data_IF_905791135216
#
_entry.id   IF_905791135216
#
_cell.length_a   1.000
_cell.length_b   1.000
_cell.length_c   1.000
_cell.angle_alpha   90.00
_cell.angle_beta   90.00
_cell.angle_gamma   90.00
#
_symmetry.space_group_name_H-M   'P 1'
#
loop_
_entity.id
_entity.type
_entity.pdbx_description
1 polymer ?
#
# COMPACT_ATOMS: atom_id res chain seq x y z
N UNK A 1 25.49 48.12 -19.12
CA UNK A 1 27.25 48.51 -18.79
C UNK A 1 27.61 46.53 -18.30
N UNK A 2 28.96 46.28 -18.80
CA UNK A 2 29.27 45.02 -19.24
C UNK A 2 29.04 44.06 -18.00
N UNK A 3 29.56 42.77 -18.40
CA UNK A 3 30.78 42.12 -19.59
C UNK A 3 30.61 40.87 -19.11
N UNK A 4 29.92 39.63 -19.75
CA UNK A 4 30.73 38.67 -20.54
C UNK A 4 32.23 38.71 -20.32
N UNK A 5 32.60 37.10 -20.38
CA UNK A 5 33.73 36.38 -20.20
C UNK A 5 33.26 34.69 -20.42
N UNK A 6 33.96 33.44 -21.39
CA UNK A 6 34.39 33.54 -22.48
C UNK A 6 34.10 32.03 -22.36
N UNK A 7 34.48 31.37 -22.69
CA UNK A 7 34.39 29.24 -23.54
C UNK A 7 35.97 29.54 -23.55
N UNK A 8 36.14 28.37 -23.33
CA UNK A 8 37.21 27.59 -23.74
C UNK A 8 37.73 25.61 -23.71
N UNK A 9 36.90 25.65 -25.12
CA UNK A 9 37.14 23.73 -25.37
C UNK A 9 38.45 23.31 -25.45
N UNK A 10 38.95 22.60 -25.10
CA UNK A 10 40.49 22.00 -25.72
C UNK A 10 40.73 20.16 -25.15
N UNK A 11 40.45 19.65 -26.95
CA UNK A 11 40.70 17.82 -26.61
C UNK A 11 42.18 17.63 -26.67
N UNK A 12 42.43 16.69 -27.04
CA UNK A 12 43.23 15.90 -27.26
C UNK A 12 44.62 15.25 -26.50
N UNK A 13 44.85 13.79 -26.87
CA UNK A 13 46.19 12.94 -27.10
C UNK A 13 46.70 12.09 -25.71
N UNK A 14 45.79 10.74 -26.14
CA UNK A 14 47.02 9.80 -25.45
C UNK A 14 48.09 9.43 -26.41
N UNK A 15 49.61 9.25 -25.37
CA UNK A 15 50.50 8.20 -25.99
C UNK A 15 51.73 8.01 -25.01
N UNK A 16 52.20 6.84 -24.92
CA UNK A 16 52.30 5.87 -23.76
C UNK A 16 53.80 6.42 -22.79
N UNK A 17 53.74 5.73 -21.30
CA UNK A 17 54.57 5.56 -20.80
C UNK A 17 55.22 4.21 -20.69
N UNK A 18 56.68 4.28 -21.13
CA UNK A 18 57.47 2.23 -20.96
C UNK A 18 57.50 1.86 -19.53
N UNK A 19 57.47 0.87 -20.07
CA UNK A 19 57.51 -0.18 -18.79
C UNK A 19 59.21 -0.01 -18.47
N UNK A 20 59.05 0.11 -16.90
CA UNK A 20 60.33 -0.18 -16.07
C UNK A 20 60.26 -1.48 -14.90
N UNK A 21 60.90 -2.23 -14.70
CA UNK A 21 61.13 -3.90 -14.53
C UNK A 21 61.10 -3.79 -12.62
N UNK A 22 59.85 -4.34 -12.23
CA UNK A 22 59.00 -5.00 -11.21
C UNK A 22 60.38 -5.58 -10.60
N UNK A 23 60.65 -4.49 -9.48
CA UNK A 23 61.65 -5.59 -8.31
C UNK A 23 60.78 -6.01 -7.25
N UNK A 24 60.70 -7.70 -7.06
CA UNK A 24 60.15 -8.59 -5.82
C UNK A 24 60.82 -7.79 -4.22
N UNK A 25 59.84 -6.93 -4.07
CA UNK A 25 59.61 -6.88 -2.45
C UNK A 25 59.12 -8.43 -2.30
N UNK A 26 59.69 -8.84 -1.41
CA UNK A 26 59.13 -9.95 -0.27
C UNK A 26 58.03 -9.34 0.48
N UNK A 27 56.95 -9.32 0.18
CA UNK A 27 55.91 -8.85 1.25
C UNK A 27 55.77 -10.31 1.90
N UNK A 28 55.96 -9.85 3.36
CA UNK A 28 55.17 -10.16 4.65
C UNK A 28 53.65 -10.68 4.83
N UNK A 29 53.61 -11.46 5.06
CA UNK A 29 51.88 -11.50 5.20
C UNK A 29 51.44 -10.58 6.34
N UNK A 30 50.93 -9.59 5.94
CA UNK A 30 49.91 -8.35 7.17
C UNK A 30 49.18 -9.10 7.20
N UNK A 31 48.71 -9.01 8.60
CA UNK A 31 47.34 -9.28 9.03
C UNK A 31 46.25 -8.62 8.54
N UNK A 32 45.37 -8.95 7.58
CA UNK A 32 44.23 -7.95 7.31
C UNK A 32 43.78 -7.34 8.53
N UNK A 33 43.82 -5.95 8.10
CA UNK A 33 43.34 -4.68 9.33
C UNK A 33 42.14 -5.08 8.88
N UNK A 34 40.94 -5.47 9.82
CA UNK A 34 39.68 -5.37 9.85
C UNK A 34 39.14 -4.15 10.02
N UNK A 35 38.73 -4.08 9.23
CA UNK A 35 37.78 -2.36 8.68
C UNK A 35 37.41 -2.07 9.50
N UNK A 36 37.43 -0.77 10.37
CA UNK A 36 36.98 -0.03 11.17
C UNK A 36 35.44 0.09 10.95
N UNK A 37 34.60 -0.46 12.26
CA UNK A 37 33.25 -0.56 11.92
C UNK A 37 32.69 0.48 12.24
N UNK A 38 32.00 1.10 10.90
CA UNK A 38 31.45 2.74 11.21
C UNK A 38 30.66 2.35 12.20
N UNK A 39 30.17 3.56 12.62
CA UNK A 39 29.47 4.36 13.75
C UNK A 39 27.98 3.49 13.59
N UNK A 40 27.13 3.06 12.44
CA UNK A 40 26.17 2.36 12.02
C UNK A 40 26.33 1.40 12.13
N UNK A 41 27.42 0.02 12.04
CA UNK A 41 27.64 -1.15 12.67
C UNK A 41 28.00 -1.27 13.80
N UNK A 42 28.49 -0.30 14.73
CA UNK A 42 28.63 -0.21 16.22
C UNK A 42 27.15 -0.38 16.51
N UNK A 43 26.16 0.61 16.41
CA UNK A 43 25.42 0.87 16.66
C UNK A 43 24.35 -0.08 16.75
N UNK A 44 24.20 -0.50 15.72
CA UNK A 44 23.46 -2.04 14.79
C UNK A 44 23.66 -3.02 15.49
N UNK A 45 25.15 -3.62 16.08
CA UNK A 45 25.40 -4.32 17.10
C UNK A 45 24.56 -5.09 18.32
N UNK A 46 24.07 -3.60 18.74
CA UNK A 46 23.85 -2.91 20.00
C UNK A 46 22.53 -3.16 20.54
N UNK A 47 21.75 -3.65 19.38
CA UNK A 47 20.21 -3.82 19.60
C UNK A 47 19.61 -4.44 20.38
N UNK A 48 20.72 -5.73 20.39
CA UNK A 48 19.84 -7.35 20.97
C UNK A 48 20.07 -6.57 22.38
N UNK A 49 21.35 -6.04 23.00
CA UNK A 49 21.93 -5.58 24.36
C UNK A 49 20.58 -4.02 24.57
N UNK A 50 20.46 -3.10 23.94
CA UNK A 50 19.44 -2.20 24.10
C UNK A 50 18.03 -2.79 24.29
N UNK A 51 17.71 -3.72 23.69
CA UNK A 51 16.15 -4.87 24.22
C UNK A 51 16.77 -5.43 25.26
N UNK A 52 17.55 -5.75 25.77
CA UNK A 52 17.52 -6.67 27.41
C UNK A 52 18.16 -5.59 28.13
N UNK A 53 18.34 -4.03 28.02
CA UNK A 53 18.61 -3.16 29.12
C UNK A 53 20.14 -3.27 29.25
N UNK A 54 20.86 -3.75 28.37
CA UNK A 54 22.45 -4.12 28.81
C UNK A 54 22.95 -2.63 28.30
N UNK A 55 22.45 -1.97 27.27
CA UNK A 55 22.58 -0.74 26.79
C UNK A 55 21.79 0.27 27.15
N UNK A 56 22.06 1.77 28.58
CA UNK A 56 21.00 2.10 28.96
C UNK A 56 20.42 3.20 27.77
N UNK A 57 19.35 3.49 27.84
CA UNK A 57 18.50 4.52 26.65
C UNK A 57 19.18 5.84 26.36
N UNK A 58 19.23 6.47 27.24
CA UNK A 58 20.09 7.84 27.06
C UNK A 58 21.45 7.64 26.39
N UNK A 59 22.27 6.54 26.24
CA UNK A 59 23.54 6.26 25.87
C UNK A 59 23.35 5.88 24.44
N UNK A 60 22.46 5.13 24.17
CA UNK A 60 22.06 4.62 22.45
C UNK A 60 21.11 6.12 21.43
N UNK A 61 20.16 6.53 22.50
CA UNK A 61 19.34 7.30 21.65
C UNK A 61 19.77 8.58 21.94
N UNK A 62 19.72 9.81 20.75
CA UNK A 62 19.84 10.99 20.84
C UNK A 62 18.85 11.79 21.64
N UNK A 63 19.09 13.30 22.20
CA UNK A 63 18.12 13.81 22.84
C UNK A 63 16.70 14.24 22.33
N UNK A 64 16.58 14.55 20.69
CA UNK A 64 15.38 14.47 19.99
C UNK A 64 14.90 13.05 19.62
N UNK A 65 15.18 11.97 19.50
CA UNK A 65 14.38 10.67 20.06
C UNK A 65 13.84 10.58 21.29
N UNK A 66 14.34 10.46 21.90
CA UNK A 66 13.86 10.43 23.09
C UNK A 66 12.72 11.78 23.76
N UNK A 67 12.81 12.95 22.64
CA UNK A 67 11.42 13.61 23.19
C UNK A 67 10.40 12.89 22.39
N UNK A 68 10.70 12.72 20.98
CA UNK A 68 9.59 12.32 20.06
C UNK A 68 8.89 10.46 20.89
N UNK A 69 9.97 10.03 21.47
CA UNK A 69 9.77 8.81 22.33
C UNK A 69 10.63 8.63 23.65
N UNK A 70 9.57 8.53 24.53
CA UNK A 70 9.94 8.26 26.32
C UNK A 70 10.51 7.52 25.98
N UNK A 71 11.24 6.89 27.21
CA UNK A 71 12.03 5.10 27.78
C UNK A 71 11.02 4.73 27.79
N UNK A 72 9.89 5.19 28.70
CA UNK A 72 8.73 4.38 28.76
C UNK A 72 7.69 3.64 27.76
N UNK A 73 7.85 4.67 26.76
CA UNK A 73 7.01 4.60 25.36
C UNK A 73 7.93 3.51 24.94
N UNK A 74 9.17 3.29 24.52
CA UNK A 74 10.05 2.97 23.99
C UNK A 74 10.10 1.01 24.89
N UNK A 75 9.96 1.05 25.89
CA UNK A 75 9.68 -0.02 26.68
C UNK A 75 8.74 -0.82 26.39
N UNK A 76 7.06 0.02 26.25
CA UNK A 76 6.37 -1.00 26.26
C UNK A 76 6.32 -1.27 25.12
N UNK A 77 6.69 -0.39 23.58
CA UNK A 77 6.88 -0.77 22.56
C UNK A 77 7.64 -2.26 22.29
N UNK A 78 8.57 -1.83 23.16
CA UNK A 78 9.75 -3.52 23.02
C UNK A 78 9.09 -4.51 24.04
N UNK A 79 8.44 -4.28 24.39
CA UNK A 79 7.86 -5.53 25.66
C UNK A 79 6.61 -5.80 24.23
N UNK A 80 5.64 -5.02 23.53
CA UNK A 80 4.84 -5.64 22.74
C UNK A 80 5.32 -6.35 21.56
N UNK A 81 6.28 -6.10 21.08
CA UNK A 81 7.20 -6.98 19.99
C UNK A 81 7.86 -8.05 20.76
N UNK A 82 8.12 -8.26 22.16
CA UNK A 82 8.58 -8.98 22.69
C UNK A 82 7.60 -10.76 22.70
N UNK A 83 6.72 -9.87 23.19
CA UNK A 83 5.16 -10.40 23.57
C UNK A 83 4.75 -11.14 22.73
N UNK A 84 4.88 -10.37 21.40
CA UNK A 84 4.55 -11.23 20.21
C UNK A 84 5.42 -12.40 19.31
N UNK A 85 6.91 -11.67 18.88
CA UNK A 85 7.73 -12.61 18.60
C UNK A 85 8.96 -13.22 18.88
N UNK A 86 8.61 -12.81 20.69
CA UNK A 86 9.51 -13.77 21.82
C UNK A 86 10.74 -12.44 21.51
N UNK A 87 11.91 -12.75 22.21
CA UNK A 87 13.26 -11.91 22.79
C UNK A 87 13.78 -11.76 21.32
N UNK A 88 14.67 -10.61 21.06
CA UNK A 88 15.79 -10.60 19.85
C UNK A 88 16.74 -11.39 20.14
N UNK A 89 16.93 -11.95 19.53
CA UNK A 89 18.62 -13.14 19.47
C UNK A 89 20.05 -12.55 18.41
N UNK A 90 19.62 -11.99 17.59
CA UNK A 90 20.90 -11.45 17.04
C UNK A 90 20.54 -10.41 15.76
N UNK A 91 21.19 -9.66 15.29
CA UNK A 91 21.64 -9.14 14.48
C UNK A 91 22.20 -9.78 13.36
N UNK A 92 21.13 -10.31 12.20
CA UNK A 92 21.23 -11.39 10.82
C UNK A 92 21.97 -10.19 9.93
N UNK A 93 21.44 -9.24 9.68
CA UNK A 93 22.20 -8.33 8.62
C UNK A 93 22.28 -6.72 8.73
N UNK A 94 23.51 -6.23 8.75
CA UNK A 94 23.31 -4.61 8.79
C UNK A 94 23.87 -4.42 7.50
N UNK A 95 22.97 -3.41 6.88
CA UNK A 95 24.03 -2.68 5.79
C UNK A 95 23.32 -1.62 5.42
N UNK A 96 24.80 -0.68 5.35
CA UNK A 96 24.99 1.07 5.02
C UNK A 96 25.67 1.47 4.38
N UNK A 97 25.34 2.44 3.28
CA UNK A 97 26.14 2.74 2.09
C UNK A 97 26.71 4.08 2.29
N UNK A 98 26.56 4.65 3.62
CA UNK A 98 27.05 5.61 4.19
C UNK A 98 27.58 5.75 5.74
N UNK A 99 27.35 4.40 6.01
CA UNK A 99 27.93 4.47 7.72
C UNK A 99 27.32 4.74 8.62
N UNK A 100 26.49 5.86 8.08
CA UNK A 100 25.35 6.39 8.91
C UNK A 100 24.01 6.07 9.13
N UNK A 101 23.42 5.84 7.83
CA UNK A 101 22.28 5.37 7.92
C UNK A 101 22.00 4.05 7.04
N UNK A 102 21.07 3.41 7.23
CA UNK A 102 21.09 1.69 6.96
C UNK A 102 19.83 0.86 7.46
N UNK A 103 19.65 -0.09 6.86
CA UNK A 103 19.04 -1.36 7.31
C UNK A 103 19.48 -2.85 7.87
N UNK A 104 18.26 -2.86 8.76
CA UNK A 104 18.97 -4.31 9.87
C UNK A 104 17.97 -5.32 9.67
N UNK A 105 18.41 -6.57 9.87
CA UNK A 105 17.38 -7.25 10.11
C UNK A 105 17.55 -7.99 11.31
N UNK A 106 17.22 -7.55 12.38
CA UNK A 106 16.82 -7.93 13.49
C UNK A 106 16.25 -9.48 13.69
N UNK A 107 16.58 -10.64 14.16
CA UNK A 107 16.19 -11.68 14.05
C UNK A 107 15.55 -11.38 15.98
N UNK A 108 14.46 -12.41 16.09
CA UNK A 108 13.31 -12.80 17.16
C UNK A 108 13.49 -14.23 17.39
N UNK A 109 13.10 -14.60 18.28
CA UNK A 109 12.85 -16.36 18.60
C UNK A 109 11.80 -16.99 17.35
N UNK A 110 10.74 -15.85 16.96
CA UNK A 110 9.61 -16.52 16.40
C UNK A 110 9.65 -15.29 15.17
N UNK A 111 10.52 -14.29 14.71
CA UNK A 111 11.12 -14.05 13.49
C UNK A 111 11.76 -13.24 13.23
N UNK A 112 11.68 -12.29 12.00
CA UNK A 112 12.52 -10.95 11.69
C UNK A 112 12.01 -9.84 11.49
N UNK A 113 12.96 -8.96 12.45
CA UNK A 113 12.31 -7.25 12.13
C UNK A 113 13.21 -6.52 11.01
N UNK A 114 12.59 -5.82 10.44
CA UNK A 114 13.22 -5.42 9.12
C UNK A 114 13.55 -3.59 10.02
N UNK A 115 14.58 -3.30 10.22
CA UNK A 115 14.64 -2.18 10.95
C UNK A 115 15.73 -0.64 10.39
N UNK A 116 14.78 0.18 10.12
CA UNK A 116 15.79 1.40 9.50
C UNK A 116 16.60 1.94 10.53
N UNK A 117 17.60 2.29 10.40
CA UNK A 117 18.68 2.95 11.66
C UNK A 117 19.30 3.79 10.80
N UNK A 118 19.09 5.11 11.80
CA UNK A 118 20.06 6.40 11.61
C UNK A 118 20.49 6.89 12.67
N UNK A 119 22.16 6.88 12.52
CA UNK A 119 22.82 6.96 13.82
C UNK A 119 23.47 8.60 13.44
N UNK A 120 23.67 9.49 14.34
CA UNK A 120 24.15 11.11 14.51
C UNK A 120 25.69 10.76 14.11
N UNK A 121 26.45 11.97 13.65
CA UNK A 121 27.55 11.92 13.65
C UNK A 121 28.75 11.58 14.68
N UNK A 122 30.03 11.11 14.67
CA UNK A 122 30.80 11.19 15.73
C UNK A 122 31.42 12.60 16.35
N UNK A 123 31.72 12.34 17.42
CA UNK A 123 32.24 11.20 18.37
C UNK A 123 31.35 10.55 19.14
N UNK A 124 29.80 10.89 19.32
CA UNK A 124 28.65 10.34 20.16
C UNK A 124 27.94 9.31 19.49
N UNK A 125 27.96 9.62 18.25
CA UNK A 125 27.20 8.76 17.46
C UNK A 125 26.06 8.13 17.91
N UNK A 126 24.97 9.14 18.31
CA UNK A 126 24.10 8.56 19.02
C UNK A 126 22.93 8.42 17.69
N UNK A 127 21.95 7.36 17.94
CA UNK A 127 21.01 7.38 17.11
C UNK A 127 19.91 8.06 17.08
N UNK A 128 19.55 8.88 15.95
CA UNK A 128 18.36 9.92 16.06
C UNK A 128 17.40 9.57 15.07
N UNK A 129 17.33 8.01 14.43
CA UNK A 129 16.39 7.27 14.01
C UNK A 129 16.21 6.06 14.41
N UNK A 130 15.33 5.18 14.76
CA UNK A 130 15.14 4.21 14.71
C UNK A 130 13.45 3.61 14.54
N UNK A 131 13.22 2.57 12.94
CA UNK A 131 11.84 2.33 12.88
C UNK A 131 11.94 1.18 12.30
N UNK A 132 11.03 0.23 13.16
CA UNK A 132 10.39 -1.13 12.52
C UNK A 132 9.53 -0.74 10.97
N UNK A 133 10.12 -1.07 9.86
CA UNK A 133 8.98 -1.04 8.61
C UNK A 133 9.00 -2.57 7.71
N UNK A 134 9.28 -3.39 8.42
CA UNK A 134 8.71 -4.59 8.38
C UNK A 134 8.63 -5.91 9.73
N UNK A 135 7.81 -6.73 9.38
CA UNK A 135 8.11 -8.12 10.19
C UNK A 135 7.70 -9.07 9.68
N UNK A 136 8.77 -10.29 9.36
CA UNK A 136 8.24 -11.72 8.85
C UNK A 136 8.33 -12.48 10.10
N UNK A 137 7.10 -13.28 10.25
CA UNK A 137 7.02 -14.33 11.82
C UNK A 137 7.90 -15.76 10.80
N UNK A 138 8.90 -16.40 11.87
CA UNK A 138 9.51 -17.52 11.74
C UNK A 138 8.18 -18.70 11.29
N UNK A 139 8.44 -19.58 10.63
CA UNK A 139 7.30 -20.78 10.74
C UNK A 139 5.98 -20.41 10.62
N UNK A 140 5.84 -19.24 9.99
CA UNK A 140 4.32 -18.64 9.54
C UNK A 140 3.46 -19.79 8.32
N UNK A 141 2.43 -19.92 8.57
CA UNK A 141 1.55 -20.71 7.25
C UNK A 141 0.36 -20.15 7.38
N UNK A 142 0.10 -19.73 6.16
CA UNK A 142 -1.13 -19.64 5.52
C UNK A 142 -2.63 -20.13 6.40
N UNK A 143 -2.71 -21.35 6.89
CA UNK A 143 -3.58 -21.18 7.90
C UNK A 143 -3.80 -20.84 9.23
N UNK A 144 -2.51 -20.47 9.83
CA UNK A 144 -2.17 -19.39 11.02
C UNK A 144 -2.98 -17.99 10.63
N UNK A 145 -2.31 -17.54 9.63
CA UNK A 145 -2.85 -16.35 9.26
C UNK A 145 -4.46 -16.17 9.20
N UNK A 146 -4.73 -17.50 8.90
CA UNK A 146 -6.11 -17.19 8.48
C UNK A 146 -7.30 -17.62 9.50
N UNK A 147 -6.91 -17.89 10.18
CA UNK A 147 -7.00 -18.28 12.02
C UNK A 147 -7.26 -16.59 12.60
N UNK A 148 -5.78 -16.49 12.42
CA UNK A 148 -5.64 -14.95 12.88
C UNK A 148 -6.95 -13.79 12.63
N UNK A 149 -6.79 -13.46 10.90
CA UNK A 149 -7.98 -13.46 10.33
C UNK A 149 -9.42 -13.91 10.68
N UNK A 150 -9.90 -14.77 10.76
CA UNK A 150 -11.03 -15.19 11.58
C UNK A 150 -11.40 -14.84 12.81
N UNK A 151 -10.35 -14.34 13.69
CA UNK A 151 -9.94 -13.95 15.39
C UNK A 151 -10.50 -12.55 15.27
N UNK A 152 -10.55 -11.83 14.48
CA UNK A 152 -10.80 -10.36 14.31
C UNK A 152 -12.34 -10.04 14.20
N UNK A 153 -12.75 -8.91 15.55
CA UNK A 153 -14.29 -8.91 15.55
C UNK A 153 -14.91 -8.34 14.31
N UNK A 154 -15.82 -8.54 13.77
CA UNK A 154 -16.91 -8.22 13.08
C UNK A 154 -16.54 -9.19 12.24
N UNK A 155 -16.88 -8.70 10.32
CA UNK A 155 -16.92 -9.51 9.33
C UNK A 155 -15.55 -9.29 8.69
N UNK A 156 -15.09 -10.77 8.07
CA UNK A 156 -13.98 -10.64 7.22
C UNK A 156 -13.71 -12.13 6.06
N UNK A 157 -12.79 -11.25 5.03
CA UNK A 157 -12.93 -12.42 4.12
C UNK A 157 -10.84 -12.07 3.85
N UNK A 158 -10.35 -13.05 2.61
CA UNK A 158 -9.59 -12.65 2.25
C UNK A 158 -9.18 -14.07 1.14
N UNK A 159 -8.61 -13.80 0.14
CA UNK A 159 -7.86 -14.37 -0.99
C UNK A 159 -7.11 -14.80 -1.17
N UNK A 160 -6.21 -15.45 -1.59
CA UNK A 160 -5.20 -16.01 -1.93
C UNK A 160 -4.84 -16.86 -3.27
N UNK A 161 -4.69 -16.31 -4.41
CA UNK A 161 -4.65 -17.16 -5.55
C UNK A 161 -3.89 -16.98 -6.82
N UNK A 162 -3.89 -17.94 -7.70
CA UNK A 162 -2.65 -17.60 -8.63
C UNK A 162 -3.72 -17.19 -9.56
N UNK A 163 -3.32 -16.21 -10.64
CA UNK A 163 -4.00 -15.99 -12.14
C UNK A 163 -3.24 -15.94 -13.17
N UNK A 164 -3.98 -16.53 -13.74
CA UNK A 164 -3.37 -17.15 -15.25
C UNK A 164 -4.19 -16.59 -16.34
N UNK A 165 -4.08 -16.26 -16.87
CA UNK A 165 -5.28 -14.71 -17.58
C UNK A 165 -6.54 -14.87 -16.71
N UNK A 166 -7.58 -15.25 -17.71
CA UNK A 166 -8.98 -15.11 -16.86
C UNK A 166 -9.19 -16.30 -15.96
N UNK A 167 -8.22 -17.23 -15.75
CA UNK A 167 -7.95 -18.33 -14.44
C UNK A 167 -7.71 -17.68 -13.04
N UNK A 168 -8.69 -17.91 -12.29
CA UNK A 168 -8.15 -17.48 -11.05
C UNK A 168 -8.14 -18.52 -10.25
N UNK A 169 -6.96 -19.19 -9.97
CA UNK A 169 -6.74 -20.76 -9.27
C UNK A 169 -6.66 -20.22 -7.67
N UNK A 170 -7.89 -20.24 -6.95
CA UNK A 170 -7.79 -20.36 -5.90
C UNK A 170 -6.62 -21.30 -4.73
N UNK A 171 -5.92 -20.47 -4.12
CA UNK A 171 -4.78 -21.33 -3.55
C UNK A 171 -5.15 -21.63 -1.52
N UNK A 172 -5.80 -20.18 -0.97
CA UNK A 172 -6.53 -20.04 0.01
C UNK A 172 -7.58 -19.23 0.19
N UNK A 173 -7.93 -19.08 1.11
CA UNK A 173 -9.30 -17.78 1.10
C UNK A 173 -10.33 -18.66 2.58
N UNK A 174 -10.94 -17.15 3.01
CA UNK A 174 -12.34 -17.48 3.61
C UNK A 174 -13.11 -16.26 2.96
N UNK A 175 -14.43 -16.24 3.45
CA UNK A 175 -15.26 -15.31 2.69
C UNK A 175 -15.25 -15.02 1.73
N UNK A 176 -14.74 -15.86 0.47
CA UNK A 176 -14.29 -15.48 -1.11
C UNK A 176 -15.05 -14.14 -1.98
N UNK A 177 -16.66 -15.32 -1.86
CA UNK A 177 -17.59 -14.28 -2.55
C UNK A 177 -18.34 -14.11 -1.69
N UNK A 178 -17.98 -14.01 -0.49
CA UNK A 178 -18.89 -12.98 0.43
C UNK A 178 -18.81 -11.39 -0.08
N UNK A 179 -19.64 -10.19 -0.28
CA UNK A 179 -19.86 -9.03 -0.32
C UNK A 179 -19.01 -8.41 0.97
N UNK A 180 -18.50 -7.31 0.85
CA UNK A 180 -17.81 -6.49 1.78
C UNK A 180 -17.75 -5.12 1.37
N UNK A 181 -18.10 -4.29 2.13
CA UNK A 181 -17.63 -2.47 2.14
C UNK A 181 -15.88 -2.84 1.43
N UNK A 182 -15.25 -1.91 0.54
CA UNK A 182 -14.26 -2.22 0.05
C UNK A 182 -13.29 -0.59 0.19
N UNK A 183 -14.32 0.42 0.80
CA UNK A 183 -13.84 1.62 0.25
C UNK A 183 -13.05 1.96 -0.98
N UNK A 184 -11.97 2.78 -1.18
CA UNK A 184 -11.04 2.88 -2.50
C UNK A 184 -10.34 1.54 -3.50
N UNK A 185 -11.04 0.44 -2.79
CA UNK A 185 -11.02 -0.73 -3.92
C UNK A 185 -11.82 -0.24 -5.33
N UNK A 186 -12.56 0.85 -5.10
CA UNK A 186 -13.51 0.51 -6.64
C UNK A 186 -12.96 1.53 -7.75
N UNK A 187 -11.93 2.01 -6.88
CA UNK A 187 -10.90 3.38 -8.14
C UNK A 187 -10.27 2.21 -8.69
N UNK A 188 -10.13 0.48 -8.85
CA UNK A 188 -9.42 -0.58 -9.68
C UNK A 188 -10.56 -0.08 -10.75
N UNK A 189 -12.14 -0.62 -10.76
CA UNK A 189 -12.89 -0.33 -11.90
C UNK A 189 -12.99 1.35 -12.54
N UNK A 190 -12.65 2.70 -12.06
CA UNK A 190 -12.39 3.70 -12.55
C UNK A 190 -10.95 3.08 -13.58
N UNK A 191 -10.05 3.00 -12.96
CA UNK A 191 -8.74 2.72 -13.77
C UNK A 191 -9.21 1.62 -14.72
N UNK A 192 -10.13 0.77 -15.05
CA UNK A 192 -10.31 -0.10 -15.66
C UNK A 192 -11.00 0.28 -16.88
N UNK A 193 -11.74 1.17 -16.79
CA UNK A 193 -12.49 1.58 -17.54
C UNK A 193 -11.92 3.17 -17.95
N UNK A 194 -11.17 3.51 -17.88
CA UNK A 194 -10.32 4.79 -18.53
C UNK A 194 -8.94 3.75 -19.14
N UNK A 195 -9.06 2.70 -18.85
CA UNK A 195 -7.69 1.86 -19.70
C UNK A 195 -8.86 1.36 -21.10
N UNK A 196 -9.79 0.76 -20.70
CA UNK A 196 -10.51 0.37 -21.96
C UNK A 196 -11.08 1.43 -22.58
N UNK A 197 -11.15 2.78 -22.28
CA UNK A 197 -12.09 4.04 -23.48
C UNK A 197 -10.18 4.00 -24.19
N UNK A 198 -8.94 4.00 -23.78
CA UNK A 198 -7.75 4.27 -24.01
C UNK A 198 -7.87 3.51 -25.12
N UNK A 199 -7.59 1.90 -24.89
CA UNK A 199 -7.75 0.90 -25.95
C UNK A 199 -8.59 0.72 -26.74
N UNK A 200 -9.56 1.74 -26.96
CA UNK A 200 -10.65 2.15 -27.76
C UNK A 200 -10.57 3.54 -28.56
N UNK A 201 -9.22 4.04 -28.33
CA UNK A 201 -9.24 5.25 -29.20
C UNK A 201 -10.06 6.47 -28.93
N UNK A 202 -10.79 6.12 -27.40
CA UNK A 202 -12.16 7.20 -27.36
C UNK A 202 -11.39 8.25 -26.56
N UNK A 203 -10.14 7.88 -25.75
CA UNK A 203 -8.97 8.84 -25.36
C UNK A 203 -7.72 8.20 -25.23
N UNK A 204 -6.55 9.51 -24.35
CA UNK A 204 -5.53 9.41 -24.37
C UNK A 204 -5.19 9.51 -22.83
N UNK A 205 -3.74 8.84 -22.77
CA UNK A 205 -3.11 9.47 -21.63
C UNK A 205 -2.57 10.33 -21.31
N UNK A 206 -2.48 11.05 -22.33
CA UNK A 206 -1.95 12.14 -22.32
C UNK A 206 -3.31 13.51 -22.44
N UNK A 207 -4.16 12.98 -22.43
CA UNK A 207 -5.36 14.06 -22.92
C UNK A 207 -5.47 14.38 -21.80
N UNK A 208 -5.51 16.25 -21.60
CA UNK A 208 -6.16 17.30 -20.78
C UNK A 208 -7.45 17.60 -20.29
N UNK A 209 -8.19 17.32 -19.04
CA UNK A 209 -8.69 17.11 -18.35
C UNK A 209 -8.72 18.35 -16.96
N UNK A 210 -10.05 19.10 -16.46
CA UNK A 210 -9.99 20.31 -15.79
C UNK A 210 -10.32 19.17 -14.42
N UNK A 211 -9.59 19.45 -13.23
CA UNK A 211 -9.56 19.16 -11.89
C UNK A 211 -10.75 19.73 -11.27
N UNK A 212 -11.81 19.12 -11.89
CA UNK A 212 -13.39 19.98 -11.47
C UNK A 212 -14.25 19.51 -10.77
N UNK A 213 -13.81 18.50 -10.10
CA UNK A 213 -14.83 18.08 -8.59
C UNK A 213 -14.03 17.37 -7.70
N UNK A 214 -13.93 18.51 -6.83
CA UNK A 214 -13.20 18.23 -5.26
C UNK A 214 -13.53 17.37 -4.49
N UNK A 215 -13.26 16.76 -3.72
CA UNK A 215 -13.79 15.82 -2.98
C UNK A 215 -12.72 15.84 -0.71
N UNK A 216 -13.55 15.18 -0.17
CA UNK A 216 -12.22 14.53 1.07
C UNK A 216 -11.70 14.01 0.72
N UNK A 217 -10.42 13.88 1.58
CA UNK A 217 -9.16 12.57 1.63
C UNK A 217 -8.18 12.68 0.34
N UNK A 218 -8.24 13.74 -0.12
CA UNK A 218 -7.57 14.20 -1.72
C UNK A 218 -6.07 14.52 -1.69
N UNK A 219 -5.52 14.37 -0.91
CA UNK A 219 -3.84 14.16 -0.62
C UNK A 219 -2.94 15.08 -1.50
N UNK A 220 -3.28 14.78 -2.98
CA UNK A 220 -2.21 14.96 -3.87
C UNK A 220 -3.37 16.30 -4.86
N UNK A 221 -4.56 16.49 -4.43
CA UNK A 221 -5.29 17.45 -5.50
C UNK A 221 -5.80 18.71 -4.27
N UNK A 222 -5.52 18.31 -2.98
CA UNK A 222 -6.16 19.09 -1.88
C UNK A 222 -5.33 20.41 -2.03
N UNK A 223 -6.53 21.51 -2.16
CA UNK A 223 -6.12 23.14 -2.17
C UNK A 223 -5.66 23.52 -3.39
N UNK A 224 -6.04 22.32 -4.58
CA UNK A 224 -5.79 23.06 -5.95
C UNK A 224 -6.81 24.18 -6.67
N UNK A 225 -6.40 24.66 -7.02
CA UNK A 225 -7.79 25.90 -8.09
C UNK A 225 -8.27 25.12 -8.90
N UNK A 226 -9.70 25.43 -8.35
CA UNK A 226 -10.79 24.60 -9.22
C UNK A 226 -10.43 24.87 -10.95
N UNK A 227 -9.98 23.24 -11.54
CA UNK A 227 -10.17 23.49 -13.27
C UNK A 227 -8.79 23.89 -13.51
N UNK A 228 -7.94 23.08 -12.85
CA UNK A 228 -6.46 22.87 -12.76
C UNK A 228 -6.52 21.99 -13.90
N UNK A 229 -5.10 22.62 -14.99
CA UNK A 229 -5.41 21.66 -16.22
C UNK A 229 -4.54 20.42 -15.56
N UNK A 230 -4.82 18.90 -16.17
CA UNK A 230 -4.22 17.77 -15.90
C UNK A 230 -4.43 16.48 -16.59
N UNK A 231 -3.44 16.00 -16.87
CA UNK A 231 -3.88 14.51 -17.95
C UNK A 231 -4.15 13.74 -17.35
N UNK A 232 -5.12 12.53 -17.85
CA UNK A 232 -5.41 12.05 -17.17
C UNK A 232 -4.65 10.82 -16.74
N UNK A 233 -3.36 10.22 -17.16
CA UNK A 233 -2.18 9.99 -16.42
C UNK A 233 -1.96 9.99 -14.61
N UNK A 234 -1.91 11.73 -15.08
CA UNK A 234 -2.08 12.48 -13.56
C UNK A 234 -3.11 11.97 -12.56
N UNK A 235 -4.16 12.11 -13.25
CA UNK A 235 -5.36 11.78 -12.78
C UNK A 235 -5.36 10.02 -12.19
N UNK A 236 -5.38 9.05 -12.78
CA UNK A 236 -5.13 7.72 -12.80
C UNK A 236 -3.72 7.49 -11.31
N UNK A 237 -2.70 8.26 -11.63
CA UNK A 237 -1.51 8.18 -10.45
C UNK A 237 -1.78 8.24 -9.35
N UNK A 238 -2.79 9.47 -9.05
CA UNK A 238 -3.06 9.86 -7.77
C UNK A 238 -3.96 9.32 -7.33
N UNK A 239 -5.40 9.20 -8.00
CA UNK A 239 -6.29 8.10 -7.60
C UNK A 239 -5.77 6.85 -7.02
N UNK A 240 -4.72 6.20 -7.89
CA UNK A 240 -4.36 4.66 -7.13
C UNK A 240 -3.16 4.89 -6.16
N UNK A 241 -2.39 5.83 -6.25
CA UNK A 241 -1.43 5.80 -5.51
C UNK A 241 -1.49 6.21 -3.97
N UNK A 242 -2.18 7.26 -3.87
CA UNK A 242 -2.43 8.25 -2.96
C UNK A 242 -4.04 8.24 -2.22
N UNK A 243 -4.40 7.33 -3.64
CA UNK A 243 -6.11 6.92 -3.31
C UNK A 243 -6.97 8.44 -3.66
N UNK A 244 -6.55 9.29 -3.93
CA UNK A 244 -6.98 10.55 -4.17
C UNK A 244 -8.38 10.59 -4.84
N UNK A 245 -9.83 10.97 -4.08
CA UNK A 245 -10.79 11.22 -4.01
C UNK A 245 -10.96 12.63 -5.45
N UNK A 246 -10.63 13.11 -5.12
CA UNK A 246 -10.79 14.36 -6.09
C UNK A 246 -10.63 14.25 -7.99
N UNK A 247 -9.23 13.40 -7.88
CA UNK A 247 -8.94 12.73 -8.98
C UNK A 247 -10.19 10.84 -9.20
N UNK A 248 -10.36 10.86 -8.61
CA UNK A 248 -11.31 9.65 -8.87
C UNK A 248 -12.81 10.18 -9.50
N UNK A 249 -13.31 11.09 -8.80
CA UNK A 249 -14.57 11.49 -8.74
C UNK A 249 -14.82 12.38 -10.20
N UNK A 250 -13.23 13.08 -10.56
CA UNK A 250 -13.53 13.60 -11.77
C UNK A 250 -13.08 12.89 -13.30
N UNK A 251 -12.55 11.50 -12.83
CA UNK A 251 -12.37 10.35 -13.86
C UNK A 251 -13.85 10.06 -13.92
N UNK A 252 -14.84 9.27 -12.52
CA UNK A 252 -15.96 8.84 -12.81
C UNK A 252 -16.71 9.73 -13.77
N UNK A 253 -16.65 11.33 -13.50
CA UNK A 253 -17.87 11.96 -14.32
C UNK A 253 -17.11 12.40 -15.48
N UNK A 254 -16.30 12.13 -15.84
CA UNK A 254 -15.22 11.95 -17.22
C UNK A 254 -15.72 10.69 -18.37
N UNK A 255 -15.85 10.09 -17.46
CA UNK A 255 -15.62 8.32 -17.68
C UNK A 255 -17.46 8.46 -18.40
N UNK A 256 -17.97 8.49 -17.38
CA UNK A 256 -19.24 8.26 -17.19
C UNK A 256 -19.77 7.00 -16.74
N UNK A 257 -20.65 7.36 -15.70
CA UNK A 257 -21.16 6.08 -14.64
C UNK A 257 -21.45 4.90 -15.14
N UNK A 258 -22.30 4.91 -16.44
CA UNK A 258 -23.09 3.84 -16.64
C UNK A 258 -21.69 2.77 -17.67
N UNK A 259 -20.42 3.70 -17.89
CA UNK A 259 -19.25 2.60 -18.63
C UNK A 259 -18.77 2.06 -17.67
N UNK A 260 -18.32 2.55 -16.49
CA UNK A 260 -17.91 1.86 -15.39
C UNK A 260 -18.61 1.06 -15.00
N UNK A 261 -19.83 1.11 -14.54
CA UNK A 261 -21.16 -0.07 -14.46
C UNK A 261 -21.01 -1.24 -15.16
N UNK A 262 -20.68 -1.16 -16.51
CA UNK A 262 -20.89 -1.82 -17.37
C UNK A 262 -18.99 -2.62 -17.55
N UNK A 263 -18.62 -1.90 -17.26
CA UNK A 263 -17.15 -2.39 -17.27
C UNK A 263 -16.80 -2.98 -15.74
N UNK A 264 -17.52 -2.65 -14.41
CA UNK A 264 -17.45 -3.68 -13.65
C UNK A 264 -18.12 -4.56 -13.73
N UNK A 265 -19.56 -4.69 -14.28
CA UNK A 265 -19.92 -5.97 -14.57
C UNK A 265 -19.08 -7.01 -15.68
N UNK A 266 -18.35 -6.43 -16.60
CA UNK A 266 -18.04 -6.73 -17.60
C UNK A 266 -16.75 -7.66 -17.07
N UNK A 267 -15.77 -6.65 -15.87
CA UNK A 267 -14.78 -7.48 -15.13
C UNK A 267 -15.07 -8.63 -14.28
N UNK A 268 -16.47 -8.91 -14.39
CA UNK A 268 -17.08 -10.45 -13.31
C UNK A 268 -17.31 -9.86 -12.03
N UNK A 269 -17.61 -9.14 -11.55
CA UNK A 269 -17.96 -8.33 -10.28
C UNK A 269 -19.64 -9.25 -10.25
N UNK A 270 -19.74 -10.08 -8.97
CA UNK A 270 -20.53 -11.01 -8.25
C UNK A 270 -22.15 -10.58 -8.00
N UNK A 271 -22.00 -9.17 -7.55
CA UNK A 271 -23.20 -8.39 -7.05
C UNK A 271 -22.96 -6.98 -7.44
N UNK A 272 -23.10 -6.91 -8.97
CA UNK A 272 -22.92 -5.36 -9.79
C UNK A 272 -24.18 -4.11 -9.29
N UNK A 273 -25.06 -4.92 -8.69
CA UNK A 273 -26.42 -3.81 -8.26
C UNK A 273 -26.42 -3.26 -7.31
N UNK A 274 -25.45 -3.90 -6.23
CA UNK A 274 -25.08 -3.13 -5.18
C UNK A 274 -24.29 -1.73 -5.46
N UNK A 275 -23.71 -1.67 -6.71
CA UNK A 275 -22.90 0.05 -6.87
C UNK A 275 -23.23 0.32 -8.32
N UNK A 276 -24.91 0.25 -8.16
CA UNK A 276 -25.25 0.39 -9.46
C UNK A 276 -26.77 1.44 -8.59
N UNK A 277 -26.83 3.17 -9.08
CA UNK A 277 -26.17 3.68 -9.67
C UNK A 277 -24.33 3.87 -8.92
N UNK A 278 -23.24 4.00 -9.81
CA UNK A 278 -22.41 3.59 -9.06
C UNK A 278 -21.63 5.31 -8.44
N UNK A 279 -21.35 5.31 -6.91
CA UNK A 279 -21.38 6.53 -6.57
C UNK A 279 -19.84 7.46 -6.84
N UNK A 280 -19.82 8.14 -6.87
CA UNK A 280 -18.82 9.28 -6.47
C UNK A 280 -18.35 9.60 -5.07
N UNK A 281 -17.37 10.01 -4.39
CA UNK A 281 -16.85 9.80 -3.50
C UNK A 281 -17.62 11.12 -2.32
N UNK A 282 -18.03 12.28 -3.24
CA UNK A 282 -18.58 13.13 -2.71
C UNK A 282 -20.49 12.44 -2.48
N UNK A 283 -20.78 12.02 -3.60
CA UNK A 283 -22.34 11.51 -3.20
C UNK A 283 -22.29 10.71 -1.79
N UNK A 284 -21.36 9.40 -1.91
CA UNK A 284 -21.17 8.82 -0.99
C UNK A 284 -21.30 9.67 0.29
N UNK A 285 -20.40 10.36 0.37
CA UNK A 285 -20.02 10.94 1.89
C UNK A 285 -21.14 11.94 2.28
N UNK A 286 -21.84 12.57 1.07
CA UNK A 286 -22.86 13.43 1.32
C UNK A 286 -24.29 12.72 2.25
N UNK A 287 -24.51 11.74 1.69
CA UNK A 287 -25.60 10.81 1.58
C UNK A 287 -25.52 9.81 3.04
N UNK A 288 -24.24 9.99 3.15
CA UNK A 288 -24.26 9.46 4.78
C UNK A 288 -23.90 10.73 5.70
N UNK A 289 -23.99 11.72 5.79
CA UNK A 289 -24.41 12.79 6.60
C UNK A 289 -25.54 13.25 6.90
N UNK A 290 -25.70 13.58 7.94
CA UNK A 290 -27.15 13.98 8.60
C UNK A 290 -28.43 15.43 7.71
N UNK A 291 -27.37 16.13 7.18
CA UNK A 291 -28.18 17.26 6.30
C UNK A 291 -28.97 16.02 5.20
N UNK A 292 -28.63 14.99 4.72
CA UNK A 292 -29.43 13.91 3.88
C UNK A 292 -30.52 12.74 4.54
N UNK A 293 -30.56 12.85 5.30
CA UNK A 293 -31.28 12.14 5.76
C UNK A 293 -32.30 11.10 5.65
N UNK A 294 -33.25 11.83 4.69
CA UNK A 294 -34.35 11.81 4.30
C UNK A 294 -34.19 11.64 2.61
N UNK A 295 -33.50 12.35 2.28
CA UNK A 295 -32.51 11.37 0.62
C UNK A 295 -31.80 10.07 0.77
N UNK A 296 -31.64 10.00 1.94
CA UNK A 296 -30.75 8.83 2.24
C UNK A 296 -31.55 7.45 2.33
N UNK A 297 -32.83 8.26 3.24
CA UNK A 297 -34.12 7.04 3.53
C UNK A 297 -34.73 6.43 2.18
N UNK A 298 -35.11 7.43 1.23
CA UNK A 298 -35.48 7.27 -0.41
C UNK A 298 -34.21 6.41 -0.99
N UNK A 299 -32.90 6.73 -0.80
CA UNK A 299 -31.77 6.36 -1.67
C UNK A 299 -32.02 4.38 -1.46
N UNK A 300 -31.85 4.47 -0.14
CA UNK A 300 -31.35 3.49 0.67
C UNK A 300 -32.84 2.08 0.30
N UNK A 301 -33.98 2.59 -0.08
CA UNK A 301 -35.64 1.97 0.04
C UNK A 301 -35.41 2.01 -1.94
N UNK A 302 -35.24 2.86 -2.51
CA UNK A 302 -35.63 2.94 -3.84
C UNK A 302 -34.86 1.32 -4.41
N UNK A 303 -35.79 1.82 -5.74
CA UNK A 303 -35.46 1.14 -7.02
C UNK A 303 -33.88 1.65 -7.93
N UNK A 304 -33.75 0.71 -8.09
CA UNK A 304 -32.31 1.49 -9.45
C UNK A 304 -32.45 2.79 -9.89
N UNK A 305 -33.25 2.85 -10.53
CA UNK A 305 -34.35 4.01 -10.89
C UNK A 305 -34.42 5.24 -10.47
N UNK A 306 -34.76 4.83 -9.14
CA UNK A 306 -35.38 6.28 -8.24
C UNK A 306 -33.77 6.49 -7.53
N UNK A 307 -33.06 5.57 -7.34
CA UNK A 307 -31.82 5.80 -6.99
C UNK A 307 -30.82 6.57 -7.39
N UNK A 308 -30.98 6.52 -8.93
CA UNK A 308 -30.22 7.45 -10.05
C UNK A 308 -31.31 8.78 -10.26
N UNK A 309 -32.09 8.92 -10.57
CA UNK A 309 -33.03 9.69 -10.07
C UNK A 309 -32.66 10.82 -9.17
N UNK A 310 -32.53 10.20 -7.59
CA UNK A 310 -31.85 10.53 -6.25
C UNK A 310 -30.31 11.84 -6.82
N UNK A 311 -30.03 11.04 -7.13
CA UNK A 311 -28.34 11.60 -7.37
C UNK A 311 -28.70 12.29 -8.49
N UNK A 312 -29.34 12.63 -9.58
CA UNK A 312 -29.12 13.39 -10.91
C UNK A 312 -29.69 14.46 -10.39
N UNK A 313 -31.42 14.62 -9.60
CA UNK A 313 -31.73 15.67 -9.01
C UNK A 313 -31.28 16.19 -8.27
N UNK A 314 -30.18 15.56 -7.55
CA UNK A 314 -29.46 16.55 -6.33
C UNK A 314 -28.10 16.97 -6.89
N UNK A 315 -27.50 17.01 -7.66
CA UNK A 315 -25.77 16.74 -8.29
C UNK A 315 -25.75 18.37 -8.09
N UNK A 316 -25.99 19.27 -8.08
CA UNK A 316 -26.07 20.68 -7.13
C UNK A 316 -25.45 20.95 -5.84
N UNK A 317 -26.48 19.93 -4.95
CA UNK A 317 -26.39 19.63 -3.72
C UNK A 317 -25.45 18.53 -3.19
N UNK A 318 -24.92 17.86 -4.13
CA UNK A 318 -23.65 16.44 -3.67
C UNK A 318 -22.48 17.06 -4.32
N UNK A 319 -22.46 18.01 -3.00
CA UNK A 319 -21.18 18.84 -3.42
C UNK A 319 -19.95 18.94 -1.79
N UNK A 320 -19.14 19.13 -2.15
CA UNK A 320 -18.27 19.22 -0.94
C UNK A 320 -18.51 20.03 -0.11
N UNK A 321 -18.81 20.92 -0.44
CA UNK A 321 -19.13 22.19 0.46
C UNK A 321 -20.76 21.27 1.53
N UNK A 322 -21.46 20.57 0.81
CA UNK A 322 -22.28 19.47 1.66
C UNK A 322 -21.89 18.21 2.46
N UNK A 323 -20.74 18.01 2.16
CA UNK A 323 -20.26 16.75 2.86
C UNK A 323 -20.27 17.31 4.67
N UNK A 324 -21.26 16.70 5.24
CA UNK A 324 -21.17 16.99 6.73
C UNK A 324 -19.99 16.01 7.31
N UNK A 325 -19.50 16.65 8.58
CA UNK A 325 -17.89 15.74 8.52
C UNK A 325 -18.27 14.74 10.23
N UNK A 326 -19.61 14.92 10.34
CA UNK A 326 -20.03 13.60 11.04
C UNK A 326 -19.91 12.26 10.02
N UNK A 327 -19.41 12.16 8.40
CA UNK A 327 -19.21 10.99 8.02
C UNK A 327 -17.59 10.70 7.97
N UNK A 328 -16.87 10.91 8.73
CA UNK A 328 -15.81 10.77 8.85
C UNK A 328 -15.19 10.60 10.08
N UNK A 329 -16.11 10.76 11.59
CA UNK A 329 -15.51 11.15 12.69
C UNK A 329 -17.28 9.95 13.71
N UNK A 330 -16.80 9.56 14.65
CA UNK A 330 -16.83 8.86 15.62
C UNK A 330 -17.20 7.06 15.16
N UNK A 331 -18.34 6.83 15.16
CA UNK A 331 -18.95 5.48 14.65
C UNK A 331 -19.07 5.04 13.47
N UNK A 332 -18.72 4.08 12.47
CA UNK A 332 -19.14 3.65 11.48
C UNK A 332 -20.90 3.57 10.82
N UNK A 333 -20.71 4.23 9.71
CA UNK A 333 -22.05 4.78 9.43
C UNK A 333 -22.71 3.99 7.98
N UNK A 334 -23.40 3.53 7.55
CA UNK A 334 -23.92 2.53 6.22
C UNK A 334 -23.05 1.92 5.63
N UNK A 335 -22.05 1.08 7.09
CA UNK A 335 -21.38 0.58 5.69
C UNK A 335 -21.64 -0.39 5.00
N UNK A 336 -22.69 -1.22 5.47
CA UNK A 336 -23.44 -2.64 4.96
C UNK A 336 -24.41 -2.28 3.69
N UNK A 337 -24.68 -0.87 3.21
CA UNK A 337 -26.28 -0.65 2.40
C UNK A 337 -25.53 0.55 1.61
N UNK A 338 -24.56 1.61 2.18
CA UNK A 338 -24.13 3.07 1.56
C UNK A 338 -22.21 2.95 1.42
N UNK A 339 -21.83 1.85 0.74
CA UNK A 339 -20.55 1.91 0.57
C UNK A 339 -20.51 1.29 -1.32
N UNK A 340 -19.03 0.84 -1.43
CA UNK A 340 -18.51 -0.04 -2.77
C UNK A 340 -18.40 -1.68 -2.44
N UNK A 341 -19.31 -1.76 -2.95
CA UNK A 341 -19.07 -3.76 -2.38
C UNK A 341 -18.28 -4.42 -3.62
N UNK A 342 -17.89 -5.32 -3.28
CA UNK A 342 -16.95 -6.15 -3.93
C UNK A 342 -16.68 -7.81 -2.63
N UNK A 343 -16.68 -8.76 -3.37
CA UNK A 343 -15.97 -9.95 -2.55
C UNK A 343 -14.45 -10.11 -2.94
N UNK A 344 -13.56 -10.61 -2.24
CA UNK A 344 -12.70 -11.29 -2.81
C UNK A 344 -12.09 -11.49 -4.31
N UNK A 345 -13.10 -12.39 -4.29
CA UNK A 345 -12.93 -12.84 -5.66
C UNK A 345 -13.34 -11.63 -6.75
N UNK A 346 -14.21 -10.60 -6.44
CA UNK A 346 -14.54 -9.41 -7.50
C UNK A 346 -13.24 -8.84 -7.56
N UNK A 347 -12.59 -8.36 -6.32
CA UNK A 347 -11.27 -7.85 -6.53
C UNK A 347 -10.08 -8.75 -7.42
N UNK A 348 -10.22 -9.98 -7.12
CA UNK A 348 -9.18 -11.15 -7.90
C UNK A 348 -9.39 -10.47 -9.42
N UNK A 349 -11.06 -10.61 -9.86
CA UNK A 349 -11.27 -11.05 -11.57
C UNK A 349 -11.03 -9.07 -11.96
N UNK A 350 -11.06 -8.23 -10.98
CA UNK A 350 -10.93 -6.87 -11.30
C UNK A 350 -9.48 -6.22 -11.76
N UNK A 351 -8.71 -7.42 -10.69
CA UNK A 351 -7.06 -7.14 -10.88
C UNK A 351 -6.54 -7.75 -12.00
N UNK A 352 -7.44 -8.81 -12.66
CA UNK A 352 -6.82 -9.79 -13.86
C UNK A 352 -7.76 -9.30 -15.22
N UNK A 353 -8.56 -8.66 -15.17
CA UNK A 353 -9.04 -7.59 -16.58
C UNK A 353 -8.13 -6.59 -16.39
N UNK A 354 -7.67 -5.92 -15.55
CA UNK A 354 -6.77 -4.65 -15.75
C UNK A 354 -5.31 -5.42 -16.16
N UNK A 355 -4.75 -6.78 -15.56
CA UNK A 355 -3.92 -7.23 -16.05
C UNK A 355 -3.86 -7.28 -17.73
N UNK A 356 -4.94 -8.14 -18.05
CA UNK A 356 -5.10 -8.71 -19.46
C UNK A 356 -5.43 -7.56 -20.88
N UNK A 357 -5.57 -6.10 -20.29
CA UNK A 357 -5.22 -5.19 -21.21
C UNK A 357 -3.96 -4.68 -21.56
N UNK A 358 -2.85 -5.25 -20.60
CA UNK A 358 -1.72 -5.37 -21.60
C UNK A 358 -0.94 -3.54 -21.51
N UNK A 359 -2.01 -2.77 -21.05
CA UNK A 359 -1.61 -1.58 -20.75
C UNK A 359 -0.41 -1.05 -19.89
N UNK A 360 0.66 -0.82 -20.30
CA UNK A 360 1.68 -0.07 -19.40
C UNK A 360 1.45 0.93 -18.64
N UNK A 361 0.90 1.76 -18.60
CA UNK A 361 0.74 3.27 -18.11
C UNK A 361 -0.51 2.24 -16.78
N UNK A 362 -1.08 1.28 -17.17
CA UNK A 362 -2.30 1.15 -16.38
C UNK A 362 -1.78 0.57 -15.14
N UNK A 363 -0.30 -0.50 -15.14
CA UNK A 363 0.13 -1.23 -14.27
C UNK A 363 1.40 0.05 -13.73
N UNK A 364 1.55 0.48 -14.71
CA UNK A 364 2.74 1.77 -13.57
C UNK A 364 1.55 2.29 -12.64
N UNK A 365 0.73 2.65 -12.83
CA UNK A 365 -0.38 3.64 -11.72
C UNK A 365 -0.63 2.45 -10.33
N UNK A 366 -0.66 1.29 -10.49
CA UNK A 366 -0.74 -0.11 -9.86
C UNK A 366 0.36 -0.07 -8.40
N UNK A 367 1.39 0.12 -9.48
CA UNK A 367 3.16 -0.22 -8.93
C UNK A 367 3.66 0.95 -8.14
N UNK A 368 3.00 2.64 -8.39
CA UNK A 368 3.96 3.47 -8.11
C UNK A 368 3.56 3.86 -6.01
N UNK A 369 2.69 2.74 -5.81
CA UNK A 369 2.50 2.42 -4.48
C UNK A 369 2.28 0.76 -3.85
N UNK A 370 3.09 0.36 -3.33
CA UNK A 370 3.27 -0.69 -3.72
C UNK A 370 2.63 -1.81 -2.61
N UNK A 371 2.41 -0.45 -1.32
CA UNK A 371 1.17 -1.24 -0.08
C UNK A 371 2.32 -1.93 0.76
N UNK A 372 3.49 -2.34 0.72
CA UNK A 372 4.49 -3.00 2.05
C UNK A 372 5.67 -2.35 1.28
N UNK A 373 6.47 -2.68 2.84
CA UNK A 373 8.15 -2.51 3.06
C UNK A 373 8.94 -3.10 2.04
N UNK A 374 9.92 -3.04 1.38
CA UNK A 374 10.83 -3.35 0.61
C UNK A 374 11.24 -4.58 0.85
N UNK A 375 11.25 -5.41 2.35
CA UNK A 375 11.48 -6.32 2.87
C UNK A 375 10.00 -7.59 1.97
N UNK A 376 9.07 -7.21 2.31
CA UNK A 376 8.10 -7.95 1.41
C UNK A 376 7.18 -8.00 0.17
N UNK A 377 8.29 -6.71 -0.82
CA UNK A 377 8.10 -6.99 -1.78
C UNK A 377 9.77 -7.51 -2.62
N UNK A 378 10.74 -8.02 -1.99
CA UNK A 378 11.79 -8.17 -2.13
C UNK A 378 11.84 -9.74 -3.56
N UNK A 379 10.86 -10.41 -2.87
CA UNK A 379 10.75 -11.71 -3.68
C UNK A 379 9.71 -11.67 -5.21
N UNK A 380 9.44 -10.38 -5.34
CA UNK A 380 8.11 -9.85 -6.31
C UNK A 380 8.96 -9.36 -7.70
N UNK A 381 8.95 -9.80 -9.01
CA UNK A 381 9.29 -8.81 -10.20
C UNK A 381 8.32 -7.57 -10.14
N UNK A 382 6.76 -7.51 -9.80
CA UNK A 382 6.20 -6.31 -9.93
C UNK A 382 4.84 -6.88 -8.96
N UNK A 383 4.99 -5.43 -8.30
CA UNK A 383 4.22 -5.60 -7.06
C UNK A 383 2.74 -4.28 -7.39
N UNK A 384 1.58 -4.38 -8.03
CA UNK A 384 0.29 -3.45 -8.08
C UNK A 384 -0.18 -3.45 -6.76
N UNK A 385 -1.12 -2.17 -6.06
CA UNK A 385 -1.52 -2.40 -4.62
C UNK A 385 -2.50 -1.52 -5.23
N UNK A 386 -3.58 -1.85 -3.93
CA UNK A 386 -4.79 -0.77 -3.97
C UNK A 386 -5.46 -1.16 -2.51
N UNK A 387 -5.39 0.22 -1.82
CA UNK A 387 -6.23 -0.66 -0.17
C UNK A 387 -7.51 1.04 -0.42
N UNK A 388 -8.42 0.51 0.40
CA UNK A 388 -9.41 1.21 0.71
C UNK A 388 -9.70 1.22 2.14
N UNK A 389 -10.13 2.44 2.54
CA UNK A 389 -10.29 2.35 4.11
C UNK A 389 -11.59 3.28 4.55
N UNK A 390 -11.96 3.65 5.27
CA UNK A 390 -13.23 4.05 6.10
C UNK A 390 -13.39 4.07 7.39
N UNK A 391 -14.30 4.96 8.65
CA UNK A 391 -14.36 4.02 9.99
C UNK A 391 -15.15 2.85 10.23
N UNK A 392 -14.83 1.36 10.43
CA UNK A 392 -15.28 0.03 10.15
C UNK A 392 -14.92 -0.22 8.91
N UNK A 393 -14.36 0.21 7.88
CA UNK A 393 -13.76 -0.62 6.97
C UNK A 393 -12.31 -0.62 6.39
N UNK A 394 -11.72 -1.52 6.27
CA UNK A 394 -10.16 -1.94 5.55
C UNK A 394 -10.56 -2.85 4.82
N UNK A 395 -9.55 -2.68 3.67
CA UNK A 395 -9.27 -3.36 2.55
C UNK A 395 -8.00 -3.10 2.01
N UNK A 396 -7.21 -4.14 1.73
CA UNK A 396 -5.90 -4.23 1.35
C UNK A 396 -5.52 -5.24 0.18
N UNK A 397 -5.31 -4.34 -0.89
CA UNK A 397 -5.35 -5.71 -2.38
C UNK A 397 -4.22 -5.47 -3.16
N UNK A 398 -3.63 -6.88 -3.29
CA UNK A 398 -2.25 -6.86 -3.80
C UNK A 398 -2.38 -7.25 -5.35
N UNK A 399 -1.73 -6.91 -6.63
CA UNK A 399 -1.58 -8.29 -7.86
C UNK A 399 0.03 -7.98 -7.52
N UNK A 400 0.55 -9.35 -7.82
CA UNK A 400 1.87 -9.19 -7.12
C UNK A 400 2.76 -10.73 -8.93
N UNK A 401 3.86 -10.16 -9.26
CA UNK A 401 4.55 -11.25 -10.25
C UNK A 401 5.52 -11.92 -9.39
N UNK A 402 5.44 -13.36 -9.10
CA UNK A 402 6.32 -13.91 -8.40
C UNK A 402 8.16 -13.61 -8.67
N UNK A 403 8.61 -13.67 -8.75
CA UNK A 403 10.15 -13.60 -9.10
C UNK A 403 10.55 -15.16 -9.69
N UNK A 404 10.21 -15.73 -8.50
CA UNK A 404 10.90 -17.65 -8.91
C UNK A 404 10.86 -17.88 -9.80
N UNK A 405 9.49 -17.59 -10.40
CA UNK A 405 8.91 -18.88 -12.00
C UNK A 405 7.56 -17.58 -12.51
N UNK A 406 7.53 -16.49 -12.23
CA UNK A 406 7.56 -15.42 -13.19
C UNK A 406 5.45 -15.39 -13.28
N UNK A 407 5.30 -16.69 -12.24
CA UNK A 407 3.63 -16.49 -12.01
C UNK A 407 2.92 -15.64 -11.27
N UNK A 408 1.39 -14.91 -11.23
CA UNK A 408 1.21 -13.86 -11.22
C UNK A 408 0.03 -14.30 -9.77
N UNK A 409 0.14 -13.80 -8.67
CA UNK A 409 -0.81 -13.91 -7.57
C UNK A 409 -1.60 -12.69 -7.63
N UNK A 410 -2.69 -13.22 -6.66
CA UNK A 410 -3.31 -11.51 -5.79
C UNK A 410 -4.05 -12.62 -4.50
N UNK A 411 -3.36 -11.51 -3.73
CA UNK A 411 -3.45 -11.35 -2.34
C UNK A 411 -4.29 -10.48 -1.73
N UNK A 412 -5.81 -10.53 -1.62
CA UNK A 412 -6.54 -9.68 -1.21
C UNK A 412 -7.46 -9.87 0.57
N UNK A 413 -7.65 -8.90 0.80
CA UNK A 413 -8.36 -9.31 2.05
C UNK A 413 -9.47 -7.67 2.51
N UNK A 414 -10.22 -8.13 3.24
CA UNK A 414 -11.59 -7.31 3.43
C UNK A 414 -11.54 -7.33 5.31
N UNK A 415 -11.94 -6.56 6.10
CA UNK A 415 -12.41 -6.43 6.98
C UNK A 415 -13.46 -5.23 7.45
N UNK A 416 -14.75 -5.63 7.75
CA UNK A 416 -15.74 -4.83 8.04
C UNK A 416 -16.19 -4.79 9.53
N UNK A 417 -17.04 -3.44 10.25
CA UNK A 417 -17.27 -3.39 11.45
C UNK A 417 -18.42 -2.67 11.73
N UNK A 418 -19.25 -2.69 11.43
CA UNK A 418 -20.32 -2.04 12.09
C UNK A 418 -20.48 -1.21 13.12
N UNK A 419 -20.03 -1.41 13.73
CA UNK A 419 -20.02 -1.03 15.31
C UNK A 419 -18.32 -0.08 15.73
N UNK A 420 -17.58 -0.74 15.36
CA UNK A 420 -16.69 0.06 15.97
C UNK A 420 -15.54 0.24 14.74
N UNK A 421 -14.37 1.15 14.68
CA UNK A 421 -13.65 1.42 14.02
C UNK A 421 -12.34 0.32 13.90
N UNK A 422 -11.26 0.23 13.02
CA UNK A 422 -10.49 -0.85 13.11
C UNK A 422 -9.16 -0.67 13.13
N UNK A 423 -8.39 -1.51 13.50
CA UNK A 423 -6.88 -1.27 13.67
C UNK A 423 -5.88 -1.65 12.33
N UNK A 424 -6.16 -0.77 11.06
CA UNK A 424 -5.46 -0.90 9.79
C UNK A 424 -4.53 -1.50 9.88
N UNK A 425 -3.43 -1.36 10.75
CA UNK A 425 -1.75 -1.38 11.45
C UNK A 425 -1.83 -3.08 11.54
N UNK A 426 -2.63 -3.40 11.86
CA UNK A 426 -2.64 -4.54 12.45
C UNK A 426 -3.03 -5.89 11.43
N UNK A 427 -4.48 -5.33 10.22
CA UNK A 427 -4.90 -6.00 9.19
C UNK A 427 -3.81 -5.87 8.19
N UNK A 428 -3.18 -4.79 8.15
CA UNK A 428 -2.08 -4.45 7.20
C UNK A 428 -0.73 -5.60 7.27
N UNK A 429 -0.35 -5.79 8.37
CA UNK A 429 0.81 -7.05 8.98
C UNK A 429 -0.10 -8.44 8.24
N UNK A 430 -1.29 -8.97 8.81
CA UNK A 430 -1.86 -10.01 8.33
C UNK A 430 -1.52 -10.09 6.58
N UNK A 431 -2.39 -9.30 6.16
CA UNK A 431 -2.14 -9.66 4.53
C UNK A 431 -1.16 -9.16 4.22
N UNK A 432 0.17 -8.64 4.54
CA UNK A 432 1.46 -8.80 4.18
C UNK A 432 2.35 -10.01 4.92
N UNK A 433 2.17 -11.00 5.58
CA UNK A 433 2.14 -12.22 5.83
C UNK A 433 1.85 -13.11 5.00
N UNK A 434 0.26 -12.57 4.74
CA UNK A 434 -0.16 -13.46 3.43
C UNK A 434 0.74 -13.17 2.00
N UNK A 435 1.29 -12.10 1.47
CA UNK A 435 1.97 -12.17 0.73
C UNK A 435 3.15 -12.74 1.01
N UNK A 436 3.85 -12.57 1.85
CA UNK A 436 5.45 -13.29 2.10
C UNK A 436 4.84 -14.80 1.84
N UNK A 437 3.41 -15.17 2.30
CA UNK A 437 3.23 -16.71 1.88
C UNK A 437 2.89 -16.95 0.64
N UNK A 438 2.71 -16.25 0.07
CA UNK A 438 2.64 -16.63 -1.12
C UNK A 438 3.93 -16.64 -2.41
N UNK A 439 4.49 -15.77 -2.13
CA UNK A 439 5.43 -15.59 -2.42
C UNK A 439 7.01 -16.69 -2.42
N UNK A 440 6.30 -17.36 -1.53
CA UNK A 440 7.28 -18.87 -1.46
C UNK A 440 7.09 -20.09 -2.68
N UNK A 441 7.57 -20.54 -3.12
CA UNK A 441 7.43 -22.36 -3.90
C UNK A 441 6.94 -22.80 -3.39
N UNK A 442 5.86 -23.79 -4.47
CA UNK A 442 5.50 -24.87 -3.84
C UNK A 442 4.07 -24.71 -2.89
N UNK A 443 3.43 -23.48 -2.52
CA UNK A 443 1.89 -23.06 -1.98
C UNK A 443 1.10 -24.31 -2.80
N UNK A 444 0.57 -24.93 -1.90
CA UNK A 444 -0.31 -25.70 -3.11
C UNK A 444 -1.88 -25.68 -2.08
N UNK A 445 -2.97 -26.07 -3.05
CA UNK A 445 -4.13 -25.22 -2.72
C UNK A 445 -4.42 -25.97 -1.15
N UNK A 446 -5.05 -25.06 -0.06
CA UNK A 446 -5.55 -25.75 1.58
C UNK A 446 -6.61 -26.72 0.79
N UNK A 447 -6.71 -27.50 1.77
CA UNK A 447 -8.02 -28.16 1.74
C UNK A 447 -9.50 -27.48 1.91
N UNK A 448 -10.33 -27.77 1.50
CA UNK A 448 -11.46 -26.92 1.78
C UNK A 448 -12.06 -26.83 3.32
N UNK A 449 -12.36 -25.90 3.96
CA UNK A 449 -12.52 -26.30 5.27
C UNK A 449 -13.75 -27.59 4.77
N UNK A 450 -14.09 -28.58 6.08
CA UNK A 450 -15.28 -29.42 6.36
C UNK A 450 -16.41 -28.21 6.42
N UNK A 451 -17.22 -29.11 5.38
CA UNK A 451 -18.54 -28.63 5.13
C UNK A 451 -19.54 -28.14 6.67
N UNK A 452 -20.07 -27.43 6.58
CA UNK A 452 -21.21 -27.26 8.08
C UNK A 452 -21.83 -28.75 8.69
#
# INVERSE_FOLDING_TARGET
MNRLHRLAAAALLAVPLAALPVGTVHAQPGTAARAEQSAFDRRAGQLVALFEGRVPYADYFAPSFREAIPEARFREISENLVGQYGKPVAVKRATSDDGQSGTILLRFERGTATIRLDVGPAPEALVLGLRVTGFVAANDSIAAVAAEIAALPGDTGFLVAEVDGDNIRQIAGSGTDRQFAVGSIFKLYVLDELAAQVAAGKRHWDDVAPLAHPSFSSAATANWPLNTPVTLQTLANWMISVSDNGAADTLIHLLGRKAIEERMRAAGNSAPARNTPFLTTVEAFALKGNNFADLRSAFLSGSEAEQRKIVDDNADRFTLANVDGVSFGGKPRFIDSLEWFASPMDVARAFADLRARGSAPTMAALAINNGVGPAAAADWSYLGYKGGSELGVVSMSLLGQRKADGKWFVVTASWNNAALDLDGNKFAGLVTRLLALAAKEGVTPSAPPPAP
#
